data_IF_936761389555
#
_entry.id   IF_936761389555
#
_cell.length_a   1.000
_cell.length_b   1.000
_cell.length_c   1.000
_cell.angle_alpha   90.00
_cell.angle_beta   90.00
_cell.angle_gamma   90.00
#
_symmetry.space_group_name_H-M   'P 1'
#
loop_
_entity.id
_entity.type
_entity.pdbx_description
1 polymer ?
#
# COMPACT_ATOMS: atom_id res chain seq x y z
N UNK A 1 20.41 11.75 10.63
CA UNK A 1 20.01 13.13 9.97
C UNK A 1 19.57 13.35 8.14
N UNK A 2 18.43 13.73 7.85
CA UNK A 2 18.35 13.16 6.48
C UNK A 2 17.81 14.63 6.21
N UNK A 3 18.69 15.25 5.67
CA UNK A 3 18.16 17.12 4.53
C UNK A 3 17.39 16.61 3.35
N UNK A 4 17.07 17.16 2.99
CA UNK A 4 16.34 17.16 1.52
C UNK A 4 17.19 17.76 0.73
N UNK A 5 17.78 16.91 -0.22
CA UNK A 5 18.67 17.08 -1.65
C UNK A 5 18.13 17.20 -2.59
N UNK A 6 18.30 17.98 -3.59
CA UNK A 6 18.26 18.07 -4.66
C UNK A 6 19.73 18.11 -5.69
N UNK A 7 19.56 17.13 -6.67
CA UNK A 7 20.41 17.01 -7.65
C UNK A 7 19.99 18.25 -8.51
N UNK A 8 20.97 19.37 -8.41
CA UNK A 8 21.55 20.47 -9.77
C UNK A 8 22.04 20.07 -10.83
N UNK A 9 22.63 19.04 -10.69
CA UNK A 9 23.25 18.25 -11.92
C UNK A 9 24.26 17.43 -11.65
N UNK A 10 25.10 16.34 -12.98
CA UNK A 10 25.85 15.77 -12.69
C UNK A 10 26.78 15.95 -13.78
N UNK A 11 28.18 15.86 -13.76
CA UNK A 11 29.11 16.28 -15.05
C UNK A 11 30.08 14.92 -14.76
N UNK A 12 30.35 13.95 -15.94
CA UNK A 12 31.50 13.29 -15.83
C UNK A 12 32.72 13.74 -16.37
N UNK A 13 33.98 13.13 -16.10
CA UNK A 13 35.26 13.38 -16.85
C UNK A 13 36.10 12.13 -16.80
N UNK A 14 35.96 11.35 -17.82
CA UNK A 14 36.68 10.08 -17.76
C UNK A 14 35.91 9.19 -16.40
N UNK A 15 36.70 8.90 -15.68
CA UNK A 15 36.39 7.44 -14.92
C UNK A 15 36.02 8.54 -13.04
N UNK A 16 35.70 10.01 -13.40
CA UNK A 16 35.07 10.43 -12.37
C UNK A 16 33.90 10.97 -12.96
N UNK A 17 33.12 11.06 -11.82
CA UNK A 17 31.58 11.56 -11.93
C UNK A 17 31.15 12.45 -10.60
N UNK A 18 30.99 13.93 -10.78
CA UNK A 18 31.25 14.80 -9.90
C UNK A 18 29.07 15.35 -10.16
N UNK A 19 28.42 15.25 -8.56
CA UNK A 19 27.04 15.36 -8.48
C UNK A 19 27.23 16.27 -7.66
N UNK A 20 26.31 17.70 -8.07
CA UNK A 20 25.91 18.93 -7.10
C UNK A 20 24.50 18.64 -6.79
N UNK A 21 24.81 18.48 -5.11
CA UNK A 21 23.17 18.85 -4.62
C UNK A 21 23.07 20.25 -3.53
N UNK A 22 22.17 20.65 -3.77
CA UNK A 22 21.69 21.64 -2.94
C UNK A 22 20.77 21.58 -1.84
N UNK A 23 20.84 21.83 -0.98
CA UNK A 23 19.39 21.48 0.45
C UNK A 23 18.42 21.97 -0.55
N UNK A 24 17.12 21.79 -0.37
CA UNK A 24 15.76 22.24 -0.79
C UNK A 24 15.30 23.40 0.43
N UNK A 25 16.04 23.57 1.58
CA UNK A 25 15.41 23.76 2.59
C UNK A 25 14.30 23.29 3.28
N UNK A 26 13.42 23.56 4.04
CA UNK A 26 12.30 23.17 4.84
C UNK A 26 10.77 24.06 4.52
N UNK A 27 9.74 23.61 4.31
CA UNK A 27 8.23 24.23 4.95
C UNK A 27 8.19 24.61 6.15
N UNK A 28 7.77 25.62 6.93
CA UNK A 28 7.25 26.30 8.23
C UNK A 28 6.00 26.54 8.04
N UNK A 29 5.27 26.56 9.50
CA UNK A 29 4.26 27.09 9.69
C UNK A 29 4.29 28.57 9.60
N UNK A 30 3.59 28.88 8.96
CA UNK A 30 3.62 30.36 9.22
C UNK A 30 3.37 31.10 10.37
N UNK A 31 2.03 30.49 11.22
CA UNK A 31 2.01 30.68 13.11
C UNK A 31 2.80 30.38 13.89
N UNK A 32 3.44 31.25 14.53
CA UNK A 32 4.39 30.75 15.70
C UNK A 32 4.00 29.92 16.33
N UNK A 33 3.16 29.72 17.17
CA UNK A 33 2.22 28.82 17.77
C UNK A 33 2.60 27.35 17.63
N UNK A 34 2.21 27.21 16.12
CA UNK A 34 2.18 26.11 15.38
C UNK A 34 3.56 25.31 15.14
N UNK A 35 4.69 26.08 14.05
CA UNK A 35 5.61 26.47 13.57
C UNK A 35 6.33 24.67 12.83
N UNK A 36 5.04 24.46 12.76
CA UNK A 36 5.13 22.42 12.35
C UNK A 36 6.31 22.29 10.94
N UNK A 37 7.40 21.82 10.97
CA UNK A 37 8.14 21.71 9.85
C UNK A 37 7.85 20.65 9.24
N UNK A 38 7.65 20.90 7.77
CA UNK A 38 7.52 20.17 6.57
C UNK A 38 8.72 19.79 5.62
N UNK A 39 8.76 18.85 5.10
CA UNK A 39 10.01 18.46 4.16
C UNK A 39 9.26 18.91 2.82
N UNK A 40 10.21 19.21 1.73
CA UNK A 40 10.00 19.62 0.88
C UNK A 40 10.06 18.91 -0.54
N UNK A 41 8.86 18.42 -1.03
CA UNK A 41 8.84 17.16 -1.80
C UNK A 41 9.06 17.28 -3.05
N UNK A 42 8.24 18.58 -3.46
CA UNK A 42 8.76 18.42 -5.15
C UNK A 42 10.41 19.42 -5.07
N UNK A 43 10.35 19.05 -6.72
CA UNK A 43 11.66 20.28 -7.32
C UNK A 43 11.28 21.66 -6.96
N UNK A 44 12.23 22.91 -6.69
CA UNK A 44 11.70 24.01 -6.69
C UNK A 44 11.42 24.58 -8.24
N UNK A 45 10.22 25.35 -8.59
CA UNK A 45 10.36 26.20 -8.89
C UNK A 45 9.40 24.77 -10.22
N UNK A 46 8.87 23.83 -10.02
CA UNK A 46 7.68 22.92 -10.69
C UNK A 46 6.48 23.69 -9.82
N UNK A 47 5.29 23.46 -10.89
CA UNK A 47 4.01 23.39 -10.36
C UNK A 47 3.46 22.69 -9.02
N UNK A 48 4.11 21.56 -9.04
CA UNK A 48 4.15 20.75 -8.02
C UNK A 48 4.95 21.69 -6.69
N UNK A 49 5.78 22.29 -6.66
CA UNK A 49 6.28 23.04 -5.69
C UNK A 49 4.83 23.74 -5.30
N UNK A 50 5.22 24.59 -6.18
CA UNK A 50 3.67 25.97 -5.96
C UNK A 50 3.00 25.21 -5.27
N UNK A 51 2.31 24.26 -5.35
CA UNK A 51 1.09 23.30 -4.99
C UNK A 51 1.28 23.43 -3.67
N UNK A 52 2.84 23.32 -3.00
CA UNK A 52 2.86 22.59 -2.21
C UNK A 52 3.40 23.62 -0.98
N UNK A 53 3.81 24.83 -1.61
CA UNK A 53 3.86 25.99 -0.74
C UNK A 53 2.68 26.51 -0.39
N UNK A 54 1.75 26.23 -1.34
CA UNK A 54 0.39 27.14 -1.30
C UNK A 54 -0.58 26.55 -0.55
N UNK A 55 -0.38 25.43 -0.25
CA UNK A 55 -1.14 24.01 0.61
C UNK A 55 -1.12 24.95 2.24
N UNK A 56 -2.26 25.11 3.12
CA UNK A 56 -2.40 25.12 3.90
C UNK A 56 -1.76 24.15 5.03
N UNK A 57 -1.45 24.69 6.26
CA UNK A 57 -1.11 24.11 7.58
C UNK A 57 -2.11 22.87 7.90
N UNK A 58 -1.83 21.56 7.77
CA UNK A 58 -2.62 20.35 8.28
C UNK A 58 -2.93 20.45 9.80
N UNK A 59 -2.05 21.36 10.36
CA UNK A 59 -2.74 21.09 11.79
C UNK A 59 -3.50 22.34 12.30
N UNK A 60 -3.10 24.05 11.95
CA UNK A 60 -4.02 25.48 11.98
C UNK A 60 -4.69 25.94 10.75
N UNK A 61 -3.89 25.30 9.62
CA UNK A 61 -4.74 25.95 8.40
C UNK A 61 -4.29 27.39 8.07
N UNK A 62 -3.27 27.59 8.58
CA UNK A 62 -2.36 29.21 8.55
C UNK A 62 -1.10 28.58 7.64
N UNK A 63 -0.79 29.83 6.32
CA UNK A 63 -0.07 29.47 5.07
C UNK A 63 1.29 28.63 5.46
N UNK A 64 2.29 27.96 4.83
CA UNK A 64 3.40 27.61 4.66
C UNK A 64 4.63 28.51 4.50
N UNK A 65 5.33 29.18 4.68
CA UNK A 65 6.91 29.40 4.89
C UNK A 65 7.85 28.73 3.90
N UNK A 66 8.32 29.10 2.74
CA UNK A 66 9.66 28.33 2.35
C UNK A 66 11.08 29.03 3.21
N UNK A 67 11.36 28.03 3.84
CA UNK A 67 12.83 28.54 4.45
C UNK A 67 13.91 28.32 3.45
N UNK A 68 14.42 28.58 2.60
CA UNK A 68 15.92 28.41 1.33
C UNK A 68 16.89 28.28 2.49
N UNK A 69 17.59 27.18 1.60
CA UNK A 69 19.04 27.02 2.43
C UNK A 69 20.32 27.24 1.00
N UNK A 70 21.28 27.74 1.99
CA UNK A 70 22.44 27.95 0.84
C UNK A 70 23.24 26.47 1.07
N UNK A 71 22.97 25.73 1.82
CA UNK A 71 23.91 24.61 1.87
C UNK A 71 23.84 23.89 0.81
N UNK A 72 25.27 22.94 0.48
CA UNK A 72 25.35 22.22 -0.45
C UNK A 72 26.05 21.14 -0.33
N UNK A 73 26.27 20.15 -1.56
CA UNK A 73 26.30 19.22 -1.30
C UNK A 73 27.50 18.74 -2.72
N UNK A 74 29.03 18.45 -2.84
CA UNK A 74 29.61 17.37 -4.02
C UNK A 74 29.82 16.47 -3.69
N UNK A 75 29.24 15.33 -4.56
CA UNK A 75 29.94 13.70 -4.68
C UNK A 75 30.77 13.54 -5.36
N UNK A 76 31.86 13.39 -5.68
CA UNK A 76 32.59 12.88 -6.53
C UNK A 76 32.69 11.29 -6.55
N UNK A 77 32.70 10.51 -7.78
CA UNK A 77 32.48 9.02 -7.31
C UNK A 77 33.59 9.08 -8.30
N UNK A 78 34.61 8.09 -8.15
CA UNK A 78 35.68 7.45 -9.21
C UNK A 78 35.35 5.79 -9.03
N UNK A 79 35.74 5.50 -10.48
CA UNK A 79 35.49 4.52 -11.03
C UNK A 79 36.99 3.73 -11.46
N UNK A 80 37.64 3.62 -10.37
CA UNK A 80 38.81 3.14 -10.96
C UNK A 80 39.19 1.29 -9.43
N UNK A 81 38.61 0.67 -10.52
CA UNK A 81 38.32 -0.66 -9.82
C UNK A 81 37.47 -1.02 -8.55
N UNK A 82 37.77 0.26 -7.57
CA UNK A 82 36.62 0.58 -6.71
C UNK A 82 36.19 2.19 -6.59
N UNK A 83 35.09 1.71 -5.74
CA UNK A 83 34.41 2.96 -6.50
C UNK A 83 34.33 3.82 -4.75
N UNK A 84 35.38 4.47 -5.24
CA UNK A 84 35.37 5.84 -4.06
C UNK A 84 34.40 6.83 -4.26
N UNK A 85 33.87 7.05 -3.15
CA UNK A 85 32.60 8.19 -3.27
C UNK A 85 33.40 9.41 -1.73
N UNK A 86 33.99 10.31 -2.55
CA UNK A 86 34.36 11.51 -1.87
C UNK A 86 33.04 12.95 -1.74
N UNK A 87 32.96 12.91 -0.63
CA UNK A 87 31.73 14.02 -0.35
C UNK A 87 31.96 15.02 0.30
N UNK A 88 31.97 16.42 -0.18
CA UNK A 88 32.48 17.56 0.22
C UNK A 88 31.36 18.37 0.53
N UNK A 89 31.23 19.10 1.79
CA UNK A 89 29.77 20.03 1.97
C UNK A 89 30.39 21.10 2.49
N UNK A 90 29.55 22.50 1.58
CA UNK A 90 29.53 23.53 1.43
C UNK A 90 28.40 24.44 1.88
N UNK A 91 29.00 25.24 3.19
CA UNK A 91 27.89 26.15 3.39
C UNK A 91 27.53 25.46 4.93
N UNK A 92 26.28 26.29 5.61
CA UNK A 92 25.67 25.40 6.72
C UNK A 92 24.41 25.50 6.33
N UNK A 93 23.97 24.77 7.32
CA UNK A 93 21.93 24.79 7.27
C UNK A 93 21.41 25.77 8.34
N UNK A 94 20.93 26.66 8.07
CA UNK A 94 20.16 27.69 8.41
C UNK A 94 18.72 27.30 9.09
N UNK A 95 18.30 26.13 9.44
CA UNK A 95 16.90 25.68 9.51
C UNK A 95 17.19 24.46 10.01
N UNK A 96 15.85 24.46 10.50
CA UNK A 96 15.84 22.91 11.54
C UNK A 96 16.00 21.69 10.64
N UNK A 97 16.38 20.67 11.03
CA UNK A 97 16.24 19.13 10.44
C UNK A 97 14.95 18.98 9.48
N UNK A 98 14.53 18.71 8.42
CA UNK A 98 13.16 18.36 7.97
C UNK A 98 12.68 17.13 8.36
N UNK A 99 11.56 17.12 8.68
CA UNK A 99 11.30 15.78 8.91
C UNK A 99 11.68 14.45 8.34
N UNK A 100 12.02 13.46 8.88
CA UNK A 100 12.38 12.34 8.26
C UNK A 100 11.52 11.73 7.22
N UNK A 101 11.77 11.18 6.68
CA UNK A 101 11.01 10.31 5.94
C UNK A 101 10.86 8.46 6.37
N UNK A 102 12.39 8.48 6.50
CA UNK A 102 12.97 7.20 6.45
C UNK A 102 12.76 6.68 7.47
N UNK A 103 12.25 6.05 7.62
CA UNK A 103 12.04 4.70 9.05
C UNK A 103 13.16 4.41 9.79
N UNK A 104 13.65 4.25 11.03
CA UNK A 104 14.76 3.51 11.18
C UNK A 104 14.35 2.20 11.70
N UNK A 105 15.20 1.40 12.06
CA UNK A 105 15.35 -0.04 12.66
C UNK A 105 14.08 -0.28 13.55
N UNK A 106 14.54 0.43 14.69
CA UNK A 106 13.28 0.52 15.83
C UNK A 106 11.91 0.79 15.24
N UNK A 107 11.75 1.55 14.72
CA UNK A 107 10.56 2.48 14.08
C UNK A 107 9.51 1.11 13.04
N UNK A 108 10.81 0.69 12.22
CA UNK A 108 9.92 -1.08 11.77
C UNK A 108 9.83 -1.85 12.77
N UNK A 109 10.91 -2.31 13.77
CA UNK A 109 10.37 -3.40 14.44
C UNK A 109 8.94 -2.90 15.23
N UNK A 110 8.77 -1.77 15.76
CA UNK A 110 7.41 -1.54 15.86
C UNK A 110 6.55 -1.49 14.93
N UNK A 111 6.54 -1.25 13.98
CA UNK A 111 5.66 -1.39 12.99
C UNK A 111 5.35 -2.99 12.43
N UNK A 112 6.32 -3.60 12.11
CA UNK A 112 5.97 -4.78 12.33
C UNK A 112 5.07 -5.38 13.34
N UNK A 113 5.61 -5.20 14.56
CA UNK A 113 4.72 -5.67 15.96
C UNK A 113 3.50 -5.13 16.02
N UNK A 114 2.95 -4.27 16.03
CA UNK A 114 1.84 -3.50 15.35
C UNK A 114 1.05 -4.39 14.31
N UNK A 115 2.03 -4.72 12.85
CA UNK A 115 1.21 -5.61 11.89
C UNK A 115 0.66 -6.96 12.38
N UNK A 116 1.65 -7.20 13.22
CA UNK A 116 1.34 -8.99 14.00
C UNK A 116 0.33 -8.87 14.58
N UNK A 117 0.41 -8.04 15.26
CA UNK A 117 -0.83 -7.80 16.62
C UNK A 117 -2.46 -7.58 16.16
N UNK A 118 -2.21 -6.77 14.82
CA UNK A 118 -3.48 -7.14 14.55
C UNK A 118 -3.59 -7.12 12.86
N UNK A 119 -3.91 -8.43 12.35
CA UNK A 119 -3.99 -8.89 11.69
C UNK A 119 -5.40 -8.56 10.89
N UNK A 120 -5.07 -8.50 9.55
CA UNK A 120 -6.35 -7.90 8.79
C UNK A 120 -6.89 -6.52 8.97
N UNK A 121 -5.95 -6.02 9.50
CA UNK A 121 -6.70 -4.39 9.35
C UNK A 121 -6.14 -3.54 8.27
N UNK A 122 -6.65 -2.57 7.92
CA UNK A 122 -6.29 -1.96 6.98
C UNK A 122 -5.49 -0.95 7.54
N UNK A 123 -4.64 -0.35 6.29
CA UNK A 123 -3.68 0.94 6.61
C UNK A 123 -4.44 2.19 7.15
N UNK A 124 -5.84 2.38 6.82
CA UNK A 124 -6.67 3.27 7.13
C UNK A 124 -7.16 3.13 8.80
N UNK A 125 -7.24 1.87 9.26
CA UNK A 125 -7.66 1.47 10.76
C UNK A 125 -6.20 1.31 11.55
N UNK A 126 -5.42 1.54 11.18
CA UNK A 126 -4.07 0.98 12.08
C UNK A 126 -3.92 2.83 12.02
N UNK A 127 -4.05 3.72 11.21
CA UNK A 127 -4.00 5.29 11.13
C UNK A 127 -4.82 5.36 12.32
N UNK A 128 -6.25 5.34 12.14
CA UNK A 128 -6.72 6.41 12.94
C UNK A 128 -7.53 5.39 13.86
N UNK A 129 -7.35 3.53 14.12
CA UNK A 129 -7.87 3.11 15.13
C UNK A 129 -6.77 2.06 15.68
N UNK A 130 -6.19 2.80 16.52
CA UNK A 130 -5.17 2.45 16.82
C UNK A 130 -4.93 0.16 17.35
N UNK A 131 -4.15 -0.64 16.72
CA UNK A 131 -4.48 -1.91 17.08
C UNK A 131 -3.56 -2.01 18.81
N UNK A 132 -3.73 -3.34 19.66
CA UNK A 132 -3.09 -2.75 20.63
C UNK A 132 -1.50 -3.25 20.22
N UNK A 133 -0.56 -2.68 20.71
CA UNK A 133 0.67 -3.06 21.09
C UNK A 133 1.03 -3.76 21.62
N UNK A 134 1.97 -5.32 22.04
CA UNK A 134 2.20 -6.29 23.18
C UNK A 134 2.95 -5.78 24.31
N UNK A 135 4.25 -4.74 23.40
CA UNK A 135 5.00 -4.48 23.96
C UNK A 135 4.57 -3.54 25.22
N UNK A 136 3.50 -2.46 25.26
CA UNK A 136 3.03 -1.28 25.69
C UNK A 136 1.62 -1.79 26.32
N UNK A 137 1.03 -2.81 26.06
CA UNK A 137 -0.42 -3.08 26.19
C UNK A 137 -1.37 -1.34 25.84
N UNK A 138 -0.95 -0.34 25.24
CA UNK A 138 -1.59 0.72 24.53
C UNK A 138 -2.07 0.86 23.51
N UNK A 139 -3.24 1.68 22.84
CA UNK A 139 -3.84 1.49 21.43
C UNK A 139 -2.59 2.88 20.89
N UNK A 140 -1.99 2.05 20.52
CA UNK A 140 -0.90 3.01 19.61
C UNK A 140 -1.12 3.13 17.88
N UNK A 141 -1.21 4.38 17.54
CA UNK A 141 -1.90 5.07 15.89
C UNK A 141 -0.11 4.53 15.08
N UNK A 142 -0.27 4.35 14.23
CA UNK A 142 1.12 4.49 12.79
C UNK A 142 1.50 5.58 13.17
N UNK A 143 0.84 7.09 13.21
CA UNK A 143 1.29 8.52 13.83
C UNK A 143 2.62 8.44 14.63
N UNK A 144 2.12 7.70 15.80
CA UNK A 144 2.73 7.86 16.93
C UNK A 144 4.14 6.97 16.91
N UNK A 145 4.21 5.91 15.86
CA UNK A 145 5.74 5.08 15.09
C UNK A 145 6.09 6.04 14.73
N UNK A 146 5.63 6.30 13.59
CA UNK A 146 6.49 7.65 13.00
C UNK A 146 5.53 8.44 11.69
N UNK A 147 6.05 9.43 11.47
CA UNK A 147 5.05 10.47 11.27
C UNK A 147 4.72 10.18 9.62
N UNK A 148 5.50 10.14 8.85
CA UNK A 148 5.38 9.24 7.62
C UNK A 148 4.03 8.21 7.41
N UNK A 149 3.95 7.74 8.62
CA UNK A 149 2.81 6.55 8.23
C UNK A 149 1.40 7.52 8.72
N UNK A 150 1.11 8.68 8.58
CA UNK A 150 0.29 9.52 8.61
C UNK A 150 -0.34 9.30 7.07
N UNK A 151 0.38 9.01 6.46
CA UNK A 151 0.48 9.07 4.78
C UNK A 151 -0.37 7.18 4.70
N UNK A 152 -1.45 7.06 4.37
CA UNK A 152 -1.71 5.87 3.82
C UNK A 152 -1.21 4.92 2.79
N UNK A 153 -0.66 5.60 1.84
CA UNK A 153 -0.16 4.57 0.99
C UNK A 153 1.45 4.76 1.52
N UNK A 154 2.23 5.10 2.31
CA UNK A 154 3.54 5.37 2.57
C UNK A 154 3.12 4.25 3.83
N UNK A 155 2.46 4.09 4.35
CA UNK A 155 2.13 3.28 5.72
C UNK A 155 2.18 1.76 4.66
N UNK A 156 1.14 1.76 3.66
CA UNK A 156 0.68 0.21 2.89
C UNK A 156 1.91 -0.49 2.20
N UNK A 157 2.72 0.79 1.89
CA UNK A 157 3.95 0.80 1.19
C UNK A 157 4.70 -0.41 2.61
N UNK A 158 5.54 0.08 3.78
CA UNK A 158 5.81 -0.01 4.31
C UNK A 158 5.78 -1.57 4.74
N UNK A 159 4.33 -1.85 5.56
CA UNK A 159 3.46 -2.66 5.86
C UNK A 159 3.90 -3.73 4.89
N UNK A 160 3.38 -4.04 3.62
CA UNK A 160 3.78 -4.96 2.71
C UNK A 160 5.43 -5.31 2.30
N UNK A 161 6.21 -4.31 2.44
CA UNK A 161 8.10 -4.58 2.49
C UNK A 161 8.38 -5.38 3.92
N UNK A 162 7.49 -5.09 5.15
CA UNK A 162 7.94 -5.50 6.51
C UNK A 162 7.37 -7.20 6.97
N UNK A 163 6.00 -7.33 6.10
CA UNK A 163 5.13 -8.13 5.83
C UNK A 163 4.62 -9.14 4.40
N UNK A 164 5.70 -9.59 3.81
CA UNK A 164 5.05 -9.68 2.67
C UNK A 164 4.66 -10.82 2.31
N UNK A 165 4.44 -11.71 3.69
CA UNK A 165 3.55 -12.80 3.87
C UNK A 165 1.82 -12.72 3.55
N UNK A 166 1.69 -11.07 3.78
CA UNK A 166 0.05 -10.97 3.80
C UNK A 166 -0.60 -10.99 4.59
N UNK A 167 -0.22 -10.89 5.80
CA UNK A 167 -1.15 -10.56 6.99
C UNK A 167 -2.04 -9.21 7.09
N UNK A 168 -0.90 -8.16 6.18
CA UNK A 168 -1.52 -6.55 6.33
C UNK A 168 -2.59 -6.72 5.03
N UNK A 169 -3.38 -6.15 5.20
CA UNK A 169 -4.72 -5.56 3.90
C UNK A 169 -5.41 -6.26 4.14
N UNK A 170 -6.74 -5.81 4.24
CA UNK A 170 -7.61 -6.90 4.36
C UNK A 170 -8.05 -7.69 2.62
N UNK A 171 -8.51 -8.34 2.98
CA UNK A 171 -8.72 -9.28 1.74
C UNK A 171 -9.57 -8.61 0.14
N UNK A 172 -9.35 -8.08 0.02
CA UNK A 172 -9.79 -7.28 -1.22
C UNK A 172 -8.98 -6.76 -2.39
N UNK A 173 -8.60 -8.12 -3.15
CA UNK A 173 -7.77 -8.48 -4.19
C UNK A 173 -7.70 -9.44 -4.88
N UNK A 174 -7.29 -9.91 -6.13
CA UNK A 174 -7.32 -11.12 -6.70
C UNK A 174 -6.49 -12.38 -5.70
N UNK A 175 -5.73 -11.90 -4.94
CA UNK A 175 -4.76 -12.76 -3.83
C UNK A 175 -5.83 -13.74 -2.96
N UNK A 176 -6.67 -12.64 -2.36
CA UNK A 176 -7.39 -13.03 -1.25
C UNK A 176 -8.33 -14.29 -1.96
N UNK A 177 -9.20 -14.17 -3.44
CA UNK A 177 -10.04 -15.01 -4.15
C UNK A 177 -9.00 -16.14 -4.11
N UNK A 178 -7.89 -15.96 -4.15
CA UNK A 178 -7.31 -17.50 -4.49
C UNK A 178 -6.51 -18.20 -3.04
N UNK A 179 -6.70 -17.21 -2.03
CA UNK A 179 -6.21 -17.52 -0.75
C UNK A 179 -7.52 -18.54 -0.19
N UNK A 180 -8.91 -17.43 -0.70
CA UNK A 180 -10.12 -18.40 -0.03
C UNK A 180 -10.74 -19.80 -1.33
N UNK A 181 -10.10 -19.81 -2.23
CA UNK A 181 -10.39 -21.06 -3.21
C UNK A 181 -9.46 -22.13 -2.34
N UNK A 182 -8.16 -21.72 -2.12
CA UNK A 182 -7.47 -22.38 -1.52
C UNK A 182 -7.66 -23.43 -0.15
N UNK A 183 -8.59 -22.31 0.55
CA UNK A 183 -9.12 -22.68 2.48
C UNK A 183 -10.28 -23.52 1.80
N UNK A 184 -10.97 -23.44 0.54
CA UNK A 184 -12.07 -23.97 0.34
C UNK A 184 -11.81 -25.37 -0.71
N UNK A 185 -11.20 -25.31 -0.90
CA UNK A 185 -10.28 -26.97 -1.39
C UNK A 185 -9.57 -27.78 -0.15
N UNK A 186 -9.12 -27.14 0.71
CA UNK A 186 -9.07 -27.99 2.16
C UNK A 186 -9.83 -28.12 2.83
N UNK A 187 -10.96 -27.23 2.64
CA UNK A 187 -12.25 -27.68 3.60
C UNK A 187 -13.38 -28.69 2.95
N UNK A 188 -13.30 -28.65 1.74
CA UNK A 188 -13.85 -29.68 1.09
C UNK A 188 -13.09 -30.55 -0.26
N UNK A 189 -12.59 -31.14 0.07
CA UNK A 189 -11.51 -32.09 -0.77
C UNK A 189 -11.96 -33.03 -1.42
N UNK A 190 -13.21 -33.54 -1.56
CA UNK A 190 -13.91 -34.05 -2.62
C UNK A 190 -14.74 -33.03 -3.85
N UNK A 191 -14.40 -31.98 -4.02
CA UNK A 191 -15.06 -31.16 -4.51
C UNK A 191 -13.88 -29.97 -5.36
N UNK A 192 -14.02 -29.44 -6.94
CA UNK A 192 -14.32 -29.68 -8.11
C UNK A 192 -14.18 -28.32 -8.99
N UNK A 193 -13.05 -27.86 -8.88
CA UNK A 193 -12.70 -27.30 -10.57
C UNK A 193 -13.22 -27.64 -11.29
N UNK A 194 -14.15 -27.55 -11.93
CA UNK A 194 -14.88 -28.32 -13.31
C UNK A 194 -14.20 -27.63 -14.71
N UNK A 195 -13.91 -26.43 -14.60
CA UNK A 195 -13.17 -25.85 -15.35
C UNK A 195 -13.06 -24.32 -15.28
N UNK A 196 -11.58 -23.41 -15.45
CA UNK A 196 -11.54 -22.22 -15.42
C UNK A 196 -11.44 -21.71 -17.01
N UNK A 197 -11.70 -20.88 -17.04
CA UNK A 197 -11.49 -19.62 -18.72
C UNK A 197 -11.15 -17.89 -18.02
N UNK A 198 -10.40 -17.79 -18.32
CA UNK A 198 -9.41 -16.54 -18.38
C UNK A 198 -9.31 -15.55 -19.52
N UNK A 199 -9.72 -16.52 -20.40
CA UNK A 199 -9.91 -15.40 -21.70
C UNK A 199 -11.04 -14.55 -21.93
N UNK A 200 -10.62 -13.22 -22.87
CA UNK A 200 -11.92 -12.88 -23.46
C UNK A 200 -12.91 -13.73 -24.27
N UNK A 201 -14.48 -13.26 -24.22
CA UNK A 201 -14.55 -12.19 -23.25
C UNK A 201 -15.53 -13.02 -21.78
N UNK A 202 -15.11 -14.23 -21.84
CA UNK A 202 -16.26 -14.47 -20.13
C UNK A 202 -14.98 -14.87 -19.16
N UNK A 203 -14.71 -14.61 -18.22
CA UNK A 203 -13.67 -15.46 -16.98
C UNK A 203 -14.75 -15.73 -16.09
N UNK A 204 -14.24 -16.85 -15.74
CA UNK A 204 -15.35 -17.95 -15.35
C UNK A 204 -14.95 -19.07 -14.53
N UNK A 205 -15.09 -19.00 -12.83
CA UNK A 205 -14.33 -20.56 -12.31
C UNK A 205 -15.55 -21.16 -12.23
N UNK A 206 -15.59 -22.62 -12.47
CA UNK A 206 -16.93 -23.21 -12.23
C UNK A 206 -16.28 -24.21 -11.39
N UNK A 207 -17.20 -24.56 -10.47
CA UNK A 207 -17.24 -25.11 -8.78
C UNK A 207 -18.03 -25.70 -8.98
N UNK A 208 -18.20 -26.97 -8.60
CA UNK A 208 -19.32 -28.11 -8.73
C UNK A 208 -19.38 -29.58 -7.49
N UNK A 209 -19.80 -29.48 -6.35
CA UNK A 209 -19.70 -30.54 -5.42
C UNK A 209 -20.03 -32.44 -6.40
N UNK A 210 -19.52 -33.37 -6.05
CA UNK A 210 -20.24 -34.35 -6.00
C UNK A 210 -21.43 -34.50 -6.09
N UNK A 211 -22.72 -33.77 -4.74
CA UNK A 211 -23.74 -33.55 -4.38
C UNK A 211 -24.40 -33.11 -5.80
N UNK A 212 -24.15 -31.36 -5.97
CA UNK A 212 -24.46 -30.70 -7.20
C UNK A 212 -24.52 -31.40 -8.23
N UNK A 213 -23.63 -32.19 -8.79
CA UNK A 213 -23.58 -32.83 -10.09
C UNK A 213 -24.57 -33.88 -9.77
N UNK A 214 -25.13 -34.99 -8.95
CA UNK A 214 -26.33 -35.64 -9.07
C UNK A 214 -26.62 -34.60 -9.18
N UNK A 215 -28.08 -33.99 -8.07
CA UNK A 215 -28.83 -33.20 -8.21
C UNK A 215 -28.87 -33.16 -9.46
N UNK A 216 -28.26 -32.33 -10.26
CA UNK A 216 -27.84 -31.79 -11.90
C UNK A 216 -28.34 -32.97 -12.59
N UNK A 217 -28.07 -34.36 -12.90
CA UNK A 217 -28.39 -35.27 -13.30
C UNK A 217 -29.88 -35.72 -12.91
N UNK A 218 -30.05 -35.92 -11.41
CA UNK A 218 -31.76 -36.31 -10.86
C UNK A 218 -32.50 -35.43 -11.44
N UNK A 219 -32.39 -33.56 -11.47
CA UNK A 219 -33.37 -33.00 -12.12
C UNK A 219 -33.94 -33.01 -13.62
N UNK A 220 -32.95 -33.86 -14.18
CA UNK A 220 -32.91 -33.79 -15.66
C UNK A 220 -34.24 -34.95 -16.01
N UNK A 221 -34.15 -36.07 -14.83
CA UNK A 221 -35.73 -37.00 -14.80
C UNK A 221 -36.78 -35.97 -14.29
N UNK A 222 -38.00 -36.19 -15.47
CA UNK A 222 -39.12 -34.83 -15.19
C UNK A 222 -39.71 -35.71 -14.50
N UNK A 223 -39.77 -37.10 -13.98
CA UNK A 223 -40.76 -37.81 -13.29
C UNK A 223 -40.63 -37.65 -11.34
N UNK A 224 -39.22 -37.24 -11.33
CA UNK A 224 -39.14 -37.42 -9.58
C UNK A 224 -38.52 -35.93 -9.20
N UNK A 225 -38.85 -34.65 -9.53
CA UNK A 225 -37.27 -33.44 -9.44
C UNK A 225 -38.79 -33.05 -8.01
N UNK A 226 -37.76 -33.85 -6.88
CA UNK A 226 -37.56 -33.49 -5.47
C UNK A 226 -36.23 -31.89 -5.04
N UNK A 227 -35.82 -31.09 -6.40
CA UNK A 227 -35.04 -30.23 -6.21
C UNK A 227 -35.28 -29.44 -7.11
N UNK A 228 -34.17 -28.25 -7.26
CA UNK A 228 -34.75 -26.69 -8.00
C UNK A 228 -33.24 -26.73 -8.23
N UNK A 229 -32.86 -25.60 -8.98
CA UNK A 229 -31.94 -24.04 -9.68
C UNK A 229 -32.73 -22.64 -9.19
N UNK A 230 -31.55 -22.08 -8.24
CA UNK A 230 -31.87 -20.56 -7.95
C UNK A 230 -31.50 -20.09 -8.68
N UNK A 231 -30.84 -19.23 -9.96
CA UNK A 231 -30.01 -18.49 -10.33
C UNK A 231 -30.20 -17.17 -9.96
N UNK A 232 -29.24 -16.42 -9.23
CA UNK A 232 -28.83 -15.21 -8.92
C UNK A 232 -28.61 -14.07 -9.60
N UNK A 233 -29.32 -14.46 -10.80
CA UNK A 233 -28.67 -13.37 -11.73
C UNK A 233 -29.05 -13.15 -13.26
N UNK A 234 -30.34 -12.62 -12.81
CA UNK A 234 -30.93 -11.56 -13.97
C UNK A 234 -32.52 -11.47 -14.25
N UNK A 235 -33.24 -11.04 -13.87
CA UNK A 235 -34.98 -10.80 -13.81
C UNK A 235 -35.70 -11.12 -15.59
N UNK A 236 -34.88 -11.50 -16.13
CA UNK A 236 -35.31 -12.00 -17.88
C UNK A 236 -34.89 -13.29 -17.99
N UNK A 237 -36.43 -13.27 -19.23
CA UNK A 237 -35.91 -14.98 -19.80
C UNK A 237 -34.78 -14.57 -20.93
N UNK A 238 -34.18 -15.72 -21.08
CA UNK A 238 -32.95 -15.50 -21.79
C UNK A 238 -32.84 -16.69 -22.97
N UNK A 239 -33.09 -16.17 -24.32
CA UNK A 239 -32.77 -16.84 -25.64
C UNK A 239 -31.60 -17.52 -25.66
N UNK A 240 -30.43 -16.12 -25.47
CA UNK A 240 -29.22 -15.73 -25.66
C UNK A 240 -28.10 -15.83 -25.02
N UNK A 241 -28.49 -15.98 -23.74
CA UNK A 241 -27.54 -15.11 -22.72
C UNK A 241 -26.59 -17.01 -22.17
N UNK A 242 -25.54 -16.23 -21.12
CA UNK A 242 -25.03 -17.60 -20.15
C UNK A 242 -25.34 -16.93 -18.82
N UNK A 243 -25.54 -18.44 -18.63
CA UNK A 243 -25.65 -18.51 -17.48
C UNK A 243 -24.58 -18.46 -16.18
N UNK A 244 -24.22 -17.29 -15.46
CA UNK A 244 -22.94 -17.55 -14.90
C UNK A 244 -22.85 -17.88 -13.75
N UNK A 245 -24.15 -17.68 -12.53
CA UNK A 245 -24.66 -18.35 -11.27
C UNK A 245 -25.75 -19.00 -11.44
N UNK A 246 -24.99 -20.62 -10.80
CA UNK A 246 -26.19 -20.91 -10.46
C UNK A 246 -26.31 -21.89 -9.03
N UNK A 247 -27.56 -21.96 -8.28
CA UNK A 247 -27.74 -22.76 -6.67
C UNK A 247 -28.46 -23.55 -7.06
N UNK A 248 -27.63 -25.25 -7.01
CA UNK A 248 -28.95 -26.22 -7.24
C UNK A 248 -29.34 -26.40 -5.46
N UNK A 249 -30.61 -26.46 -5.10
CA UNK A 249 -31.07 -27.03 -3.87
C UNK A 249 -31.71 -28.10 -4.26
N UNK A 250 -31.59 -29.16 -2.85
CA UNK A 250 -32.23 -30.49 -2.67
C UNK A 250 -32.32 -30.40 -0.90
N UNK A 251 -34.47 -29.94 -1.13
CA UNK A 251 -34.79 -29.58 0.11
C UNK A 251 -34.56 -30.95 0.93
N UNK A 252 -33.93 -31.33 2.31
CA UNK A 252 -33.98 -31.84 3.09
C UNK A 252 -34.96 -32.63 3.17
N UNK A 253 -35.72 -33.67 3.16
CA UNK A 253 -36.69 -34.26 4.03
C UNK A 253 -36.58 -34.79 5.31
#
# INVERSE_FOLDING_TARGET
MVWSWLSTGSKSHGDMSVQTLRCQGLLICSNPLCAVPQRVIARSRTTKFEAQVSKACGKCQSSMNHIQCAARRRQSFRFDGQQKVLVELEGRHSHAVPPNTVMKEDEKAQLLAMLQANPGKSATQLKFNAGTCPESGKTLSALSIHPGLGNRNVLRYQARKLDPGGMFGGSHGGNSFLRELVNLTEAFPATFVEGSCFFRPTRCVVIQSPDMKEAVFAGCSIENNQGGYISDAAHGFFRDALLMVTCAFVPIM
#
